data_IF_233327500624
#
_entry.id   IF_233327500624
#
_cell.length_a   1.000
_cell.length_b   1.000
_cell.length_c   1.000
_cell.angle_alpha   90.00
_cell.angle_beta   90.00
_cell.angle_gamma   90.00
#
_symmetry.space_group_name_H-M   'P 1'
#
loop_
_entity.id
_entity.type
_entity.pdbx_description
1 polymer ?
#
# COMPACT_ATOMS: atom_id res chain seq x y z
N UNK A 1 -38.82 22.13 -73.24
CA UNK A 1 -38.68 20.84 -72.91
C UNK A 1 -38.11 20.19 -71.84
N UNK A 2 -38.08 19.26 -71.43
CA UNK A 2 -38.31 19.47 -69.52
C UNK A 2 -36.56 18.76 -69.00
N UNK A 3 -36.41 18.87 -67.75
CA UNK A 3 -35.07 18.51 -67.15
C UNK A 3 -34.93 17.39 -66.52
N UNK A 4 -33.99 17.08 -66.83
CA UNK A 4 -33.01 15.78 -66.32
C UNK A 4 -33.17 15.22 -64.83
N UNK A 5 -33.53 14.41 -64.64
CA UNK A 5 -33.86 13.45 -63.39
C UNK A 5 -32.27 13.70 -62.74
N UNK A 6 -31.87 14.14 -61.91
CA UNK A 6 -30.83 13.52 -60.86
C UNK A 6 -31.45 12.29 -60.06
N UNK A 7 -30.56 10.99 -60.28
CA UNK A 7 -30.87 10.10 -59.43
C UNK A 7 -29.89 9.79 -58.09
N UNK A 8 -31.37 9.10 -57.30
CA UNK A 8 -31.14 9.22 -55.95
C UNK A 8 -30.36 8.25 -55.65
N UNK A 9 -28.91 8.53 -54.73
CA UNK A 9 -28.10 7.16 -54.33
C UNK A 9 -29.10 7.10 -53.04
N UNK A 10 -29.36 5.24 -52.57
CA UNK A 10 -30.29 5.67 -51.11
C UNK A 10 -28.45 5.35 -50.29
N UNK A 11 -28.54 6.33 -49.32
CA UNK A 11 -27.86 5.70 -47.93
C UNK A 11 -28.16 4.83 -47.14
N UNK A 12 -27.11 3.57 -46.99
CA UNK A 12 -27.62 2.53 -45.88
C UNK A 12 -26.88 3.00 -45.06
N UNK A 13 -28.01 2.72 -44.22
CA UNK A 13 -27.98 2.78 -42.50
C UNK A 13 -27.02 1.86 -41.82
N UNK A 14 -25.75 2.15 -40.91
CA UNK A 14 -25.34 1.34 -39.99
C UNK A 14 -26.75 0.46 -39.25
N UNK A 15 -26.18 -1.13 -38.75
CA UNK A 15 -27.45 -1.89 -38.00
C UNK A 15 -27.09 -1.50 -36.25
N UNK A 16 -28.01 -1.31 -36.14
CA UNK A 16 -28.06 -1.16 -34.15
C UNK A 16 -27.51 -2.28 -33.30
N UNK A 17 -26.36 -2.19 -32.38
CA UNK A 17 -26.12 -3.28 -31.10
C UNK A 17 -27.25 -3.64 -31.03
N UNK A 18 -27.24 -5.36 -31.03
CA UNK A 18 -28.10 -6.13 -30.45
C UNK A 18 -28.31 -5.80 -28.66
N UNK A 19 -29.57 -5.94 -28.45
CA UNK A 19 -30.52 -6.27 -27.38
C UNK A 19 -30.16 -7.58 -26.62
N UNK A 20 -29.29 -7.96 -25.58
CA UNK A 20 -29.39 -8.52 -24.61
C UNK A 20 -30.59 -9.37 -24.35
N UNK A 21 -31.00 -10.75 -24.33
CA UNK A 21 -31.98 -11.17 -23.28
C UNK A 21 -32.13 -11.28 -21.85
N UNK A 22 -32.77 -10.75 -21.46
CA UNK A 22 -32.26 -10.64 -19.35
C UNK A 22 -32.94 -12.11 -19.05
N UNK A 23 -31.58 -12.36 -18.50
CA UNK A 23 -32.11 -13.74 -17.96
C UNK A 23 -33.29 -13.94 -16.93
N UNK A 24 -34.43 -14.45 -16.86
CA UNK A 24 -35.24 -14.84 -15.72
C UNK A 24 -34.18 -15.30 -14.83
N UNK A 25 -33.79 -15.34 -13.96
CA UNK A 25 -33.74 -16.00 -12.39
C UNK A 25 -34.97 -16.60 -12.09
N UNK A 26 -35.13 -18.51 -12.42
CA UNK A 26 -35.64 -19.28 -11.89
C UNK A 26 -35.68 -19.80 -10.81
N UNK A 27 -36.30 -18.95 -9.76
CA UNK A 27 -36.34 -19.93 -8.55
C UNK A 27 -36.94 -21.05 -7.94
N UNK A 28 -35.95 -21.91 -7.57
CA UNK A 28 -35.83 -23.60 -7.76
C UNK A 28 -36.15 -23.16 -5.57
N UNK A 29 -37.88 -23.45 -5.43
CA UNK A 29 -37.88 -23.71 -4.23
C UNK A 29 -37.21 -24.88 -3.78
N UNK A 30 -36.26 -25.23 -3.00
CA UNK A 30 -35.71 -26.61 -2.28
C UNK A 30 -36.32 -26.39 -0.80
N UNK A 31 -37.62 -27.98 -1.21
CA UNK A 31 -37.67 -27.66 0.02
C UNK A 31 -37.04 -28.31 1.00
N UNK A 32 -37.40 -28.06 2.12
CA UNK A 32 -36.28 -28.63 3.38
C UNK A 32 -36.39 -29.86 3.92
N UNK A 33 -35.44 -30.60 3.51
CA UNK A 33 -35.09 -32.77 3.57
C UNK A 33 -34.59 -32.47 5.18
N UNK A 34 -35.66 -33.00 6.20
CA UNK A 34 -35.93 -33.03 7.52
C UNK A 34 -34.15 -34.50 7.49
N UNK A 35 -33.20 -33.59 8.22
CA UNK A 35 -31.90 -34.17 8.26
C UNK A 35 -32.45 -35.41 9.55
N UNK A 36 -31.66 -36.07 10.00
CA UNK A 36 -31.98 -37.20 11.23
C UNK A 36 -31.32 -36.80 12.16
N UNK A 37 -31.82 -36.51 13.59
CA UNK A 37 -30.97 -36.26 14.73
C UNK A 37 -29.52 -36.77 15.11
N UNK A 38 -28.77 -36.19 14.85
CA UNK A 38 -27.09 -36.42 15.39
C UNK A 38 -27.06 -36.67 16.78
N UNK A 39 -26.93 -38.04 16.65
CA UNK A 39 -26.73 -38.32 18.31
C UNK A 39 -25.58 -37.78 19.43
N UNK A 40 -25.69 -38.19 20.37
CA UNK A 40 -24.71 -37.30 21.11
C UNK A 40 -23.48 -37.31 21.38
N UNK A 41 -22.14 -37.17 21.10
CA UNK A 41 -20.82 -37.49 21.10
C UNK A 41 -20.64 -37.52 22.44
N UNK A 42 -19.47 -38.60 22.73
CA UNK A 42 -19.06 -38.73 24.11
C UNK A 42 -17.75 -37.78 24.30
N UNK A 43 -18.01 -37.15 25.21
CA UNK A 43 -17.36 -36.45 25.92
C UNK A 43 -15.83 -37.35 26.49
N UNK A 44 -14.32 -36.51 25.66
CA UNK A 44 -13.32 -37.15 26.47
C UNK A 44 -13.27 -36.90 28.02
N UNK A 45 -12.52 -38.45 28.65
CA UNK A 45 -12.16 -38.30 29.63
C UNK A 45 -10.98 -37.56 30.04
N UNK A 46 -11.33 -36.47 31.63
CA UNK A 46 -10.06 -36.33 31.84
C UNK A 46 -9.44 -37.01 32.54
N UNK A 47 -8.52 -36.84 31.62
CA UNK A 47 -7.27 -37.98 32.89
C UNK A 47 -6.82 -36.60 34.20
N UNK A 48 -6.70 -37.29 35.57
CA UNK A 48 -6.03 -36.83 36.83
C UNK A 48 -4.65 -35.88 36.19
N UNK A 49 -4.36 -35.19 36.48
CA UNK A 49 -3.25 -34.20 36.74
C UNK A 49 -2.27 -34.95 37.52
N UNK A 50 -0.85 -35.36 37.37
CA UNK A 50 -0.29 -35.77 38.25
C UNK A 50 0.61 -34.51 39.19
N UNK A 51 0.73 -35.05 40.55
CA UNK A 51 0.81 -34.12 41.74
C UNK A 51 2.20 -33.15 41.68
N UNK A 52 2.08 -31.85 42.09
CA UNK A 52 2.96 -30.88 42.62
C UNK A 52 3.74 -31.99 43.92
N UNK A 53 4.88 -32.19 43.42
CA UNK A 53 5.78 -32.73 44.69
C UNK A 53 6.48 -31.52 45.22
N UNK A 54 6.68 -30.93 46.84
CA UNK A 54 7.16 -29.86 46.84
C UNK A 54 9.24 -29.85 46.52
N UNK A 55 9.44 -28.76 46.43
CA UNK A 55 10.86 -28.58 46.19
C UNK A 55 11.67 -28.83 47.62
N UNK A 56 12.46 -29.68 47.56
CA UNK A 56 13.72 -30.25 48.32
C UNK A 56 14.79 -29.45 47.92
N UNK A 57 15.42 -28.49 48.70
CA UNK A 57 16.72 -27.64 48.24
C UNK A 57 17.72 -28.57 48.50
N UNK A 58 18.58 -29.05 47.43
CA UNK A 58 19.56 -29.51 47.64
C UNK A 58 21.08 -29.02 47.34
N UNK A 59 21.98 -28.84 48.79
CA UNK A 59 22.99 -27.97 48.30
C UNK A 59 24.12 -28.45 46.81
N UNK A 60 25.23 -27.20 46.73
CA UNK A 60 25.64 -27.38 45.63
C UNK A 60 26.76 -28.54 45.98
N UNK A 61 26.90 -29.71 45.19
CA UNK A 61 27.90 -30.82 45.26
C UNK A 61 29.21 -30.39 44.25
N UNK A 62 30.78 -30.73 44.00
CA UNK A 62 31.93 -30.54 43.55
C UNK A 62 31.59 -30.57 42.26
N UNK A 63 32.39 -29.74 41.37
CA UNK A 63 32.51 -29.62 40.00
C UNK A 63 32.75 -31.16 39.82
N UNK A 64 32.61 -31.88 38.77
CA UNK A 64 32.35 -33.05 37.79
C UNK A 64 33.38 -32.22 36.31
N UNK A 65 34.44 -32.54 35.91
CA UNK A 65 35.07 -32.30 34.72
C UNK A 65 33.90 -32.20 33.50
N UNK A 66 34.13 -31.22 32.73
CA UNK A 66 33.49 -30.96 31.22
C UNK A 66 34.34 -31.74 30.20
N UNK A 67 33.77 -32.84 29.83
CA UNK A 67 33.72 -34.14 28.51
C UNK A 67 33.90 -32.84 27.48
N UNK A 68 34.83 -32.89 26.36
CA UNK A 68 34.66 -32.31 25.11
C UNK A 68 33.58 -32.78 24.22
N UNK A 69 32.78 -32.22 23.67
CA UNK A 69 31.92 -32.15 23.05
C UNK A 69 32.52 -33.13 21.51
N UNK A 70 32.26 -33.59 20.75
CA UNK A 70 32.30 -34.12 19.28
C UNK A 70 32.48 -33.11 17.93
N UNK A 71 33.51 -32.66 17.51
CA UNK A 71 33.28 -32.19 16.72
C UNK A 71 32.18 -32.26 15.41
N UNK A 72 31.80 -31.25 14.55
CA UNK A 72 30.84 -31.01 14.04
C UNK A 72 31.13 -31.83 12.86
N UNK A 73 30.34 -32.47 11.72
CA UNK A 73 31.28 -32.51 10.53
C UNK A 73 31.23 -31.75 9.34
N UNK A 74 32.44 -30.76 8.61
CA UNK A 74 32.11 -30.51 7.73
C UNK A 74 31.24 -30.81 6.61
N UNK A 75 30.49 -29.58 6.05
CA UNK A 75 29.51 -29.53 5.26
C UNK A 75 30.01 -29.63 3.71
N UNK A 76 29.87 -31.05 3.35
CA UNK A 76 30.25 -31.24 1.88
C UNK A 76 29.29 -30.95 0.74
N UNK A 77 30.23 -30.50 0.22
CA UNK A 77 29.32 -29.57 -1.20
C UNK A 77 29.29 -30.39 -1.89
N UNK A 78 27.86 -30.42 -2.61
CA UNK A 78 27.02 -31.14 -3.84
C UNK A 78 27.74 -30.68 -4.70
N UNK A 79 27.85 -32.07 -6.21
CA UNK A 79 28.21 -31.83 -7.14
C UNK A 79 27.49 -30.81 -8.02
N UNK A 80 28.44 -30.46 -8.63
CA UNK A 80 27.16 -29.44 -10.04
C UNK A 80 26.56 -30.82 -10.83
N UNK A 81 25.39 -29.88 -11.29
CA UNK A 81 24.62 -30.81 -12.35
C UNK A 81 25.36 -30.80 -13.67
N UNK A 82 25.84 -31.36 -14.49
CA UNK A 82 26.13 -31.91 -15.82
C UNK A 82 25.16 -31.19 -16.92
N UNK A 83 25.83 -30.19 -17.38
CA UNK A 83 25.20 -29.96 -18.59
C UNK A 83 25.42 -30.79 -20.25
N UNK A 84 23.96 -30.87 -20.27
CA UNK A 84 22.70 -31.42 -21.14
C UNK A 84 23.12 -30.78 -22.83
N UNK A 85 23.73 -31.36 -23.66
CA UNK A 85 23.95 -31.46 -25.01
C UNK A 85 22.29 -30.26 -25.87
N UNK A 86 22.81 -29.03 -26.42
CA UNK A 86 21.87 -28.60 -27.19
C UNK A 86 21.45 -29.41 -28.46
N UNK A 87 20.41 -29.52 -28.41
CA UNK A 87 20.39 -29.75 -30.00
C UNK A 87 19.61 -28.90 -30.73
N UNK A 88 20.36 -28.37 -31.78
CA UNK A 88 19.85 -27.42 -32.85
C UNK A 88 18.66 -27.90 -33.68
N UNK A 89 17.87 -27.17 -33.62
CA UNK A 89 16.64 -27.22 -34.60
C UNK A 89 16.90 -25.83 -35.74
N UNK A 90 17.48 -25.66 -36.87
CA UNK A 90 17.17 -24.78 -38.19
C UNK A 90 15.72 -25.00 -38.76
N UNK A 91 15.14 -23.92 -38.25
CA UNK A 91 14.45 -23.18 -39.69
C UNK A 91 14.20 -21.86 -40.13
N UNK A 92 14.98 -21.36 -41.04
CA UNK A 92 15.38 -20.02 -41.77
C UNK A 92 14.14 -19.47 -41.96
N UNK A 93 14.06 -18.20 -42.60
CA UNK A 93 13.47 -17.69 -43.27
C UNK A 93 12.87 -16.20 -42.70
N UNK A 94 12.28 -15.03 -42.82
CA UNK A 94 13.09 -13.93 -43.44
C UNK A 94 12.41 -12.76 -42.94
N UNK A 95 12.52 -11.92 -43.57
CA UNK A 95 13.03 -9.73 -44.12
C UNK A 95 13.13 -9.43 -42.06
N UNK A 96 14.17 -8.91 -42.27
CA UNK A 96 14.46 -7.41 -42.72
C UNK A 96 13.94 -6.44 -42.50
N UNK A 97 14.87 -5.18 -42.06
CA UNK A 97 14.31 -3.64 -42.48
C UNK A 97 13.25 -3.61 -40.97
N UNK A 98 13.69 -2.52 -40.05
CA UNK A 98 14.33 -1.17 -40.52
C UNK A 98 15.00 -0.65 -39.01
N UNK A 99 15.98 -0.09 -38.89
CA UNK A 99 16.72 0.53 -38.26
C UNK A 99 16.35 1.76 -37.74
N UNK A 100 15.54 2.48 -36.71
CA UNK A 100 15.46 3.95 -36.66
C UNK A 100 16.59 4.32 -35.12
N UNK A 101 17.36 4.97 -34.84
CA UNK A 101 18.28 5.19 -33.88
C UNK A 101 17.73 7.00 -33.31
N UNK A 102 17.26 6.81 -32.36
CA UNK A 102 16.72 8.15 -31.29
C UNK A 102 17.88 7.92 -30.73
N UNK A 103 19.06 9.03 -30.99
CA UNK A 103 19.79 9.80 -30.13
C UNK A 103 19.06 9.73 -28.64
N UNK A 104 19.65 9.72 -27.72
CA UNK A 104 20.07 10.17 -25.99
C UNK A 104 20.91 11.11 -26.02
N UNK A 105 20.12 12.83 -25.38
CA UNK A 105 20.73 13.24 -25.13
C UNK A 105 21.41 13.10 -23.83
N UNK A 106 22.68 13.29 -23.69
CA UNK A 106 23.31 13.37 -22.48
C UNK A 106 22.92 14.56 -21.27
N UNK A 107 22.60 14.55 -20.21
CA UNK A 107 22.69 15.37 -19.08
C UNK A 107 23.42 14.79 -17.78
N UNK A 108 24.87 15.21 -17.70
CA UNK A 108 25.45 15.16 -16.85
C UNK A 108 25.74 16.33 -16.09
N UNK A 109 25.74 16.76 -15.04
CA UNK A 109 26.61 17.63 -14.30
C UNK A 109 25.58 18.86 -14.05
N UNK A 110 25.35 18.98 -12.83
CA UNK A 110 25.53 20.75 -11.71
C UNK A 110 25.25 20.45 -10.28
N UNK A 111 26.27 20.16 -10.17
CA UNK A 111 26.68 20.74 -8.59
C UNK A 111 25.54 20.81 -7.63
N UNK A 112 25.94 20.27 -6.26
CA UNK A 112 26.71 21.09 -5.27
C UNK A 112 27.03 22.32 -5.56
N UNK A 113 25.43 22.83 -4.37
CA UNK A 113 25.89 24.06 -4.00
C UNK A 113 25.60 24.38 -2.24
N UNK A 114 26.77 24.30 -0.98
CA UNK A 114 26.48 24.45 -0.10
C UNK A 114 26.58 25.64 0.25
N UNK A 115 25.29 26.20 0.58
CA UNK A 115 25.82 27.54 1.17
C UNK A 115 25.41 27.44 2.79
N UNK A 116 26.61 27.84 3.49
CA UNK A 116 27.27 28.34 5.18
C UNK A 116 27.79 29.11 4.57
N UNK A 117 27.43 30.36 4.84
CA UNK A 117 27.93 31.46 4.90
C UNK A 117 26.71 32.56 5.59
N UNK A 118 27.11 33.90 6.72
CA UNK A 118 27.94 34.38 7.72
C UNK A 118 27.45 35.43 8.54
N UNK A 119 27.37 35.69 9.51
CA UNK A 119 26.98 36.98 10.31
C UNK A 119 26.81 37.81 9.53
N UNK A 120 26.19 38.44 10.03
CA UNK A 120 25.88 39.86 9.71
C UNK A 120 25.66 40.41 11.13
N UNK A 121 26.91 41.62 11.18
CA UNK A 121 27.52 42.13 12.28
C UNK A 121 26.22 43.65 12.78
N UNK A 122 26.04 43.22 13.68
CA UNK A 122 25.26 44.40 14.85
C UNK A 122 25.80 45.73 14.76
N UNK A 123 25.34 46.71 13.56
CA UNK A 123 25.24 47.85 13.53
C UNK A 123 24.91 48.71 14.81
N UNK A 124 25.49 49.40 15.37
CA UNK A 124 24.59 50.25 16.62
C UNK A 124 24.10 51.29 15.51
N UNK A 125 22.46 51.56 16.65
CA UNK A 125 21.51 52.71 16.71
C UNK A 125 21.55 53.06 17.91
N UNK A 126 22.02 54.18 18.12
CA UNK A 126 22.33 54.75 19.55
C UNK A 126 20.45 55.09 19.74
N UNK A 127 20.32 54.40 20.54
CA UNK A 127 18.12 55.42 21.26
C UNK A 127 18.67 56.20 21.97
N UNK A 128 18.35 57.35 21.28
CA UNK A 128 17.80 58.81 22.50
C UNK A 128 17.34 58.59 23.39
N UNK A 129 16.96 57.94 24.66
CA UNK A 129 16.91 58.28 25.81
C UNK A 129 15.78 59.61 26.17
N UNK A 130 14.96 59.56 25.63
CA UNK A 130 13.92 60.72 26.39
C UNK A 130 12.80 60.00 27.20
N UNK A 131 12.91 60.44 28.78
CA UNK A 131 12.82 59.72 29.54
C UNK A 131 11.60 61.16 29.71
N UNK A 132 10.41 60.03 29.94
CA UNK A 132 8.75 60.52 29.94
C UNK A 132 8.40 59.78 31.39
N UNK A 133 8.65 60.35 32.23
CA UNK A 133 8.19 60.21 33.86
C UNK A 133 6.53 60.00 33.73
N UNK A 134 5.76 59.23 33.63
CA UNK A 134 4.38 59.07 33.34
C UNK A 134 3.99 57.36 34.29
N UNK A 135 3.53 57.78 35.72
CA UNK A 135 2.93 56.76 36.99
C UNK A 135 1.69 56.47 36.61
N UNK A 136 1.21 55.60 36.39
CA UNK A 136 -0.13 54.81 36.33
C UNK A 136 -0.72 54.45 35.06
N UNK A 137 -0.03 53.96 34.31
CA UNK A 137 -1.20 53.28 32.54
C UNK A 137 -1.27 51.53 33.31
N UNK A 138 -2.09 51.35 33.52
CA UNK A 138 -2.50 50.04 33.52
C UNK A 138 -1.87 48.97 32.18
N UNK A 139 -1.21 48.05 32.83
CA UNK A 139 -0.86 46.77 31.60
C UNK A 139 -2.27 46.74 30.71
N UNK A 140 -2.88 47.17 29.89
CA UNK A 140 -3.21 46.96 29.01
C UNK A 140 -2.75 45.95 28.54
N UNK A 141 -2.86 44.20 28.58
CA UNK A 141 -2.93 43.43 28.08
C UNK A 141 -3.30 43.39 26.97
N UNK A 142 -2.59 43.26 25.87
CA UNK A 142 -2.94 43.65 24.30
C UNK A 142 -3.05 41.64 23.66
N UNK A 143 -3.87 41.35 24.53
CA UNK A 143 -4.55 39.87 24.06
C UNK A 143 -5.55 40.33 23.13
N UNK A 144 -5.31 40.59 21.68
CA UNK A 144 -6.22 40.91 20.92
C UNK A 144 -7.16 39.64 20.30
N UNK A 145 -8.43 39.46 21.33
CA UNK A 145 -9.56 39.13 21.31
C UNK A 145 -10.28 39.33 19.91
N UNK A 146 -9.25 39.02 18.99
CA UNK A 146 -10.23 39.03 17.64
C UNK A 146 -11.47 38.58 17.43
N UNK A 147 -12.22 38.84 17.32
CA UNK A 147 -13.17 38.24 17.43
C UNK A 147 -13.54 38.08 15.61
N UNK A 148 -14.40 36.70 15.68
CA UNK A 148 -14.80 36.02 14.36
C UNK A 148 -15.37 37.32 13.56
N UNK A 149 -16.23 38.03 14.13
CA UNK A 149 -16.41 39.28 13.29
C UNK A 149 -15.64 40.02 12.62
N UNK A 150 -14.47 41.29 13.41
CA UNK A 150 -12.99 41.69 12.89
C UNK A 150 -12.88 41.16 12.18
N UNK A 151 -12.22 39.69 11.79
CA UNK A 151 -11.80 38.63 11.01
C UNK A 151 -12.55 38.97 9.93
N UNK A 152 -14.18 38.60 9.90
CA UNK A 152 -14.86 38.93 8.57
C UNK A 152 -14.82 40.19 8.13
N UNK A 153 -15.06 41.48 8.99
CA UNK A 153 -14.82 42.84 8.50
C UNK A 153 -13.53 43.16 7.47
N UNK A 154 -12.75 42.79 8.62
CA UNK A 154 -11.52 42.47 7.55
C UNK A 154 -11.27 42.19 6.09
N UNK A 155 -11.65 41.01 6.27
CA UNK A 155 -11.72 40.00 4.93
C UNK A 155 -13.14 40.98 4.04
N UNK A 156 -14.12 41.23 4.47
CA UNK A 156 -15.19 41.86 3.58
C UNK A 156 -14.62 43.06 2.98
N UNK A 157 -14.00 44.04 3.97
CA UNK A 157 -13.31 45.57 3.81
C UNK A 157 -11.99 45.07 2.55
N UNK A 158 -11.78 44.17 2.50
CA UNK A 158 -10.28 43.54 1.38
C UNK A 158 -11.40 43.77 0.04
N UNK A 159 -12.02 42.57 0.29
CA UNK A 159 -12.42 42.02 -1.20
C UNK A 159 -13.41 43.36 -1.62
N UNK A 160 -14.07 43.86 -0.72
CA UNK A 160 -14.51 45.26 -1.49
C UNK A 160 -13.56 46.02 -2.52
N UNK A 161 -12.61 46.23 -1.74
CA UNK A 161 -11.62 47.56 -1.85
C UNK A 161 -10.75 46.47 -3.59
N UNK A 162 -11.09 45.19 -3.72
CA UNK A 162 -10.17 44.37 -4.12
C UNK A 162 -10.57 43.25 -5.16
N UNK A 163 -12.07 43.86 -5.80
CA UNK A 163 -13.14 42.81 -6.72
C UNK A 163 -12.12 41.95 -7.30
N UNK A 164 -11.16 42.71 -8.13
CA UNK A 164 -10.77 41.71 -9.11
C UNK A 164 -9.35 40.83 -9.20
N UNK A 165 -9.16 40.65 -7.80
CA UNK A 165 -8.10 39.66 -7.51
C UNK A 165 -8.78 39.12 -6.67
N UNK A 166 -10.33 38.99 -5.90
CA UNK A 166 -11.19 38.48 -5.60
C UNK A 166 -11.93 37.45 -5.97
N UNK A 167 -12.17 37.91 -7.68
CA UNK A 167 -12.60 36.61 -8.08
C UNK A 167 -11.73 36.01 -9.14
N UNK A 168 -10.11 36.42 -9.24
CA UNK A 168 -8.92 35.41 -10.03
C UNK A 168 -8.66 34.48 -8.84
N UNK A 169 -8.56 35.12 -7.63
CA UNK A 169 -8.51 34.21 -6.49
C UNK A 169 -8.75 32.48 -6.42
N UNK A 170 -9.90 32.27 -6.77
CA UNK A 170 -10.27 30.79 -6.64
C UNK A 170 -9.95 29.78 -8.05
N UNK A 171 -9.88 31.00 -8.71
CA UNK A 171 -9.71 30.18 -10.19
C UNK A 171 -8.01 29.99 -10.29
N UNK A 172 -6.86 30.83 -9.49
CA UNK A 172 -5.45 30.42 -9.22
C UNK A 172 -5.78 29.40 -8.42
N UNK A 173 -6.51 29.23 -7.37
CA UNK A 173 -6.20 27.66 -6.11
C UNK A 173 -6.54 26.71 -7.07
N UNK A 174 -7.91 26.83 -7.86
CA UNK A 174 -8.18 25.54 -8.70
C UNK A 174 -6.84 24.99 -9.94
N UNK A 175 -6.36 26.43 -10.74
CA UNK A 175 -5.60 26.06 -11.22
C UNK A 175 -4.03 25.52 -10.91
N UNK A 176 -3.90 26.09 -9.40
CA UNK A 176 -2.38 25.78 -8.94
C UNK A 176 -3.09 23.97 -8.05
N UNK A 177 -4.15 23.52 -8.00
CA UNK A 177 -4.74 22.53 -7.62
C UNK A 177 -4.43 21.56 -8.93
N UNK A 178 -4.92 22.11 -9.66
CA UNK A 178 -4.56 20.96 -11.47
C UNK A 178 -3.57 20.70 -11.95
N UNK A 179 -2.57 21.92 -11.66
CA UNK A 179 -0.80 22.08 -11.69
C UNK A 179 -0.28 20.86 -10.91
N UNK A 180 -0.70 21.07 -9.33
CA UNK A 180 -0.22 20.38 -8.91
C UNK A 180 -0.98 19.20 -8.27
N UNK A 181 -1.56 18.80 -9.17
CA UNK A 181 -2.27 17.05 -9.58
C UNK A 181 -1.11 16.50 -10.53
N UNK A 182 -1.06 17.41 -11.76
CA UNK A 182 -0.73 17.16 -13.04
C UNK A 182 1.11 16.81 -12.64
N UNK A 183 1.67 17.30 -11.67
CA UNK A 183 2.91 18.02 -11.37
C UNK A 183 3.56 16.08 -10.70
N UNK A 184 1.85 15.29 -9.86
CA UNK A 184 2.12 14.13 -9.63
C UNK A 184 2.64 13.19 -10.39
N UNK A 185 3.98 13.48 -10.79
CA UNK A 185 4.52 12.23 -11.76
C UNK A 185 4.06 10.71 -11.71
N UNK A 186 3.76 9.76 -11.99
CA UNK A 186 2.82 8.62 -12.09
C UNK A 186 4.23 7.75 -11.15
N UNK A 187 3.21 7.45 -9.99
CA UNK A 187 3.94 6.93 -8.95
C UNK A 187 5.10 5.69 -9.34
N UNK A 188 6.12 6.09 -9.15
CA UNK A 188 7.25 5.01 -9.36
C UNK A 188 6.71 3.31 -9.48
N UNK A 189 6.94 2.67 -9.93
CA UNK A 189 6.38 1.31 -9.70
C UNK A 189 7.46 0.52 -9.73
N UNK A 190 7.60 -0.30 -9.04
CA UNK A 190 8.64 -1.22 -8.72
C UNK A 190 9.23 -2.14 -9.49
N UNK A 191 10.34 -1.97 -10.37
CA UNK A 191 10.59 -3.31 -11.55
C UNK A 191 10.14 -4.30 -11.43
N UNK A 192 10.37 -5.32 -9.86
CA UNK A 192 9.77 -6.10 -10.26
C UNK A 192 7.90 -6.58 -9.41
N UNK A 193 7.42 -6.93 -10.43
CA UNK A 193 5.84 -6.91 -10.03
C UNK A 193 5.75 -8.30 -9.16
N UNK A 194 6.08 -9.57 -10.10
CA UNK A 194 6.03 -10.36 -8.96
C UNK A 194 6.91 -11.08 -8.06
N UNK A 195 6.22 -11.55 -6.86
CA UNK A 195 6.89 -12.01 -5.57
C UNK A 195 7.47 -13.56 -6.08
N UNK A 196 8.85 -13.56 -5.61
CA UNK A 196 9.83 -14.78 -6.23
C UNK A 196 9.40 -16.05 -5.27
N UNK A 197 9.84 -17.04 -5.92
CA UNK A 197 9.33 -18.36 -4.96
C UNK A 197 9.93 -18.62 -3.67
N UNK A 198 10.66 -17.94 -3.18
CA UNK A 198 11.29 -18.30 -1.91
C UNK A 198 10.36 -17.06 -0.85
N UNK A 199 10.23 -16.22 -1.45
CA UNK A 199 8.87 -14.87 -1.39
C UNK A 199 7.49 -15.17 -0.57
N UNK A 200 6.91 -16.19 -2.16
CA UNK A 200 6.11 -16.60 -1.54
C UNK A 200 5.71 -17.66 -0.59
N UNK A 201 6.57 -18.74 -0.55
CA UNK A 201 6.85 -19.45 0.22
C UNK A 201 6.67 -19.05 1.65
N UNK A 202 7.79 -18.19 1.72
CA UNK A 202 7.47 -17.36 2.85
C UNK A 202 6.70 -16.16 3.45
N UNK A 203 5.82 -16.05 2.74
CA UNK A 203 4.45 -15.33 3.00
C UNK A 203 3.56 -16.28 2.95
N UNK A 204 3.43 -17.17 2.63
CA UNK A 204 2.67 -18.44 3.22
C UNK A 204 2.50 -18.97 4.33
N UNK A 205 4.13 -19.73 4.84
CA UNK A 205 4.30 -20.01 6.21
C UNK A 205 4.33 -19.07 7.02
N UNK A 206 4.31 -17.82 7.15
CA UNK A 206 4.34 -16.54 8.03
C UNK A 206 2.60 -16.69 8.18
N UNK A 207 1.80 -16.94 7.69
CA UNK A 207 0.59 -17.03 7.18
C UNK A 207 0.33 -18.18 7.25
N UNK A 208 0.44 -19.22 7.74
CA UNK A 208 0.13 -20.50 8.10
C UNK A 208 -0.99 -20.90 7.06
N UNK A 209 -0.32 -20.90 5.84
CA UNK A 209 -1.23 -21.43 4.86
C UNK A 209 -2.36 -20.91 4.80
N UNK A 210 -3.22 -19.68 5.56
CA UNK A 210 -4.41 -19.33 5.25
C UNK A 210 -4.47 -17.65 5.03
N UNK A 211 -5.81 -17.33 4.84
CA UNK A 211 -5.40 -16.32 3.81
C UNK A 211 -5.85 -14.85 4.76
N UNK A 212 -5.13 -13.83 4.93
CA UNK A 212 -5.15 -12.67 5.74
C UNK A 212 -6.46 -11.68 5.84
N UNK A 213 -6.82 -12.06 4.56
CA UNK A 213 -8.12 -10.76 4.39
C UNK A 213 -9.46 -11.54 5.43
N UNK A 214 -10.24 -10.40 5.09
CA UNK A 214 -12.00 -10.90 6.01
C UNK A 214 -12.48 -11.96 5.49
N UNK A 215 -13.14 -12.42 6.36
CA UNK A 215 -14.11 -13.50 6.29
C UNK A 215 -15.22 -13.00 5.59
N UNK A 216 -16.42 -13.73 5.92
CA UNK A 216 -17.40 -13.20 5.69
C UNK A 216 -18.29 -12.13 6.53
N UNK A 217 -17.68 -12.59 8.01
CA UNK A 217 -17.74 -11.85 8.74
C UNK A 217 -16.28 -10.88 9.36
N UNK A 218 -16.90 -9.62 8.70
CA UNK A 218 -16.15 -8.36 8.20
C UNK A 218 -14.94 -8.02 9.38
N UNK A 219 -14.68 -9.06 10.91
CA UNK A 219 -13.77 -8.92 11.46
C UNK A 219 -12.71 -9.88 11.96
N UNK A 220 -13.33 -11.35 11.38
CA UNK A 220 -12.41 -12.18 11.31
C UNK A 220 -11.89 -12.69 10.53
N UNK A 221 -10.94 -13.50 10.47
CA UNK A 221 -9.97 -13.86 9.52
C UNK A 221 -10.44 -14.75 8.73
N UNK A 222 -10.61 -14.57 6.86
CA UNK A 222 -10.67 -15.83 6.44
C UNK A 222 -10.77 -17.15 6.71
N UNK A 223 -11.37 -17.98 6.36
CA UNK A 223 -10.97 -19.46 7.35
C UNK A 223 -10.32 -20.42 5.52
N UNK A 224 -10.64 -19.82 4.54
CA UNK A 224 -10.09 -20.18 3.29
C UNK A 224 -8.64 -20.24 3.92
N UNK A 225 -7.98 -21.15 2.76
CA UNK A 225 -6.43 -21.67 2.32
C UNK A 225 -5.69 -20.51 1.41
N UNK A 226 -4.69 -20.11 1.96
CA UNK A 226 -3.97 -18.67 0.72
C UNK A 226 -3.16 -19.44 -0.39
N UNK A 227 -3.56 -18.78 -1.65
CA UNK A 227 -3.05 -19.88 -2.92
C UNK A 227 -2.24 -18.78 -3.39
N UNK A 228 -2.63 -17.43 -3.11
CA UNK A 228 -2.22 -16.17 -3.92
C UNK A 228 -1.34 -15.33 -2.85
N UNK A 229 -0.42 -14.80 -3.63
CA UNK A 229 0.59 -13.73 -2.56
C UNK A 229 0.46 -12.42 -3.48
N UNK A 230 -0.17 -11.56 -2.73
CA UNK A 230 -0.85 -10.43 -3.09
C UNK A 230 -0.52 -8.75 -2.05
N UNK A 231 -0.15 -7.75 -3.06
CA UNK A 231 0.44 -6.99 -2.74
C UNK A 231 -0.80 -6.24 -1.66
N UNK A 232 -0.60 -5.72 -0.24
CA UNK A 232 -1.43 -4.63 0.42
C UNK A 232 -2.14 -3.39 -0.42
N UNK A 233 -0.79 -2.84 -0.58
CA UNK A 233 -0.73 -1.83 -1.93
C UNK A 233 -0.42 -2.09 -2.98
N UNK A 234 -1.78 -1.91 -3.88
CA UNK A 234 -1.35 -2.52 -5.14
C UNK A 234 0.00 -2.27 -5.87
N UNK A 235 0.58 -2.82 -6.45
CA UNK A 235 2.02 -2.78 -7.33
C UNK A 235 1.58 -1.64 -8.34
N UNK A 236 0.46 -1.88 -8.77
CA UNK A 236 -0.34 -0.20 -10.28
C UNK A 236 -0.30 1.01 -9.87
N UNK A 237 -0.29 0.99 -8.20
CA UNK A 237 -0.26 1.99 -7.63
C UNK A 237 0.95 2.92 -7.08
N UNK A 238 1.66 2.03 -7.00
CA UNK A 238 3.30 2.34 -6.43
C UNK A 238 3.40 1.28 -5.06
N UNK A 239 2.82 0.46 -4.63
CA UNK A 239 3.52 -0.78 -3.90
C UNK A 239 4.79 -1.52 -4.20
N UNK A 240 5.14 -1.57 -2.97
CA UNK A 240 6.70 -2.56 -3.25
C UNK A 240 6.68 -3.85 -3.57
N UNK A 241 7.44 -4.81 -4.41
CA UNK A 241 7.15 -6.02 -4.04
C UNK A 241 8.26 -6.89 -2.92
N UNK A 242 7.74 -6.60 -1.70
CA UNK A 242 8.26 -6.65 -0.42
C UNK A 242 7.34 -7.79 0.75
N UNK A 243 8.44 -8.45 1.49
CA UNK A 243 7.56 -9.45 2.39
C UNK A 243 6.80 -8.49 3.20
N UNK A 244 6.70 -7.22 3.74
CA UNK A 244 5.92 -6.25 4.23
C UNK A 244 4.73 -6.00 3.41
N UNK A 245 4.81 -5.86 2.03
CA UNK A 245 3.25 -5.88 1.31
C UNK A 245 3.03 -6.78 1.19
N UNK A 246 3.76 -7.97 1.25
CA UNK A 246 3.20 -9.18 0.60
C UNK A 246 1.77 -9.80 2.00
N UNK A 247 0.72 -10.49 1.11
CA UNK A 247 -0.49 -10.12 1.75
C UNK A 247 -1.08 -11.93 1.23
N UNK A 248 -1.02 -13.12 2.08
CA UNK A 248 -1.22 -14.31 2.49
C UNK A 248 -3.05 -14.13 1.25
N UNK A 249 -3.47 -14.35 0.12
CA UNK A 249 -4.81 -14.90 0.24
C UNK A 249 -5.70 -15.74 -0.61
N UNK A 250 -7.01 -16.42 -0.45
CA UNK A 250 -7.39 -16.71 -1.08
C UNK A 250 -7.53 -16.68 -2.86
N UNK A 251 -8.38 -17.33 -3.65
CA UNK A 251 -8.39 -16.49 -5.03
C UNK A 251 -9.82 -15.64 -5.10
N UNK A 252 -10.82 -16.22 -4.29
CA UNK A 252 -12.35 -15.29 -4.10
C UNK A 252 -11.61 -13.88 -3.49
N UNK A 253 -10.80 -13.51 -2.34
CA UNK A 253 -10.42 -12.79 -1.94
C UNK A 253 -9.72 -11.55 -2.37
N UNK A 254 -8.62 -12.43 -3.14
CA UNK A 254 -8.02 -12.04 -4.01
C UNK A 254 -8.56 -11.14 -4.78
N UNK A 255 -9.27 -11.84 -6.10
CA UNK A 255 -10.12 -10.70 -7.40
C UNK A 255 -10.94 -10.06 -6.43
N UNK A 256 -11.84 -10.18 -5.54
CA UNK A 256 -12.39 -8.93 -4.44
C UNK A 256 -12.32 -8.03 -4.50
N UNK A 257 -10.77 -8.18 -3.92
CA UNK A 257 -9.88 -6.62 -3.55
C UNK A 257 -8.67 -6.23 -5.44
N UNK A 258 -8.80 -6.83 -6.11
CA UNK A 258 -8.06 -6.42 -7.56
C UNK A 258 -7.28 -5.56 -7.33
N UNK A 259 -6.97 -4.32 -7.70
CA UNK A 259 -6.36 -2.77 -7.73
C UNK A 259 -6.90 -1.78 -6.95
N UNK A 260 -8.10 -2.46 -6.06
CA UNK A 260 -8.79 -1.53 -4.78
C UNK A 260 -7.33 -0.99 -3.56
N UNK A 261 -7.45 0.52 -3.33
CA UNK A 261 -6.62 0.85 -2.34
C UNK A 261 -7.80 0.27 -1.03
N UNK A 262 -7.09 -0.32 0.32
CA UNK A 262 -7.52 -0.98 1.36
C UNK A 262 -7.56 -0.01 1.99
N UNK A 263 -8.36 0.34 3.09
CA UNK A 263 -8.54 1.78 4.10
C UNK A 263 -7.75 1.11 4.91
N UNK A 264 -7.31 2.48 5.62
CA UNK A 264 -6.20 2.28 6.94
C UNK A 264 -6.68 1.30 7.88
N UNK A 265 -8.46 1.53 8.07
CA UNK A 265 -8.85 0.68 9.07
C UNK A 265 -8.70 -1.04 8.54
N UNK A 266 -8.69 -1.38 7.23
CA UNK A 266 -8.41 -2.57 7.05
C UNK A 266 -7.08 -2.36 7.08
N UNK A 267 -5.97 -1.99 7.09
CA UNK A 267 -4.44 -2.07 7.45
C UNK A 267 -4.72 -2.56 9.24
N UNK A 268 -5.41 -1.57 9.79
CA UNK A 268 -5.01 -1.88 11.34
C UNK A 268 -5.77 -3.17 11.81
N UNK A 269 -6.69 -3.58 10.89
CA UNK A 269 -7.28 -4.97 11.31
C UNK A 269 -6.41 -6.63 10.97
N UNK A 270 -5.57 -6.42 9.56
CA UNK A 270 -4.14 -7.36 9.41
C UNK A 270 -3.77 -7.30 10.44
N UNK A 271 -2.70 -5.52 10.76
CA UNK A 271 -1.96 -5.53 11.84
C UNK A 271 -2.39 -6.45 13.19
N UNK A 272 -3.12 -6.18 14.03
CA UNK A 272 -3.88 -6.88 14.99
C UNK A 272 -3.94 -8.08 14.82
N UNK A 273 -4.33 -8.12 13.95
CA UNK A 273 -4.64 -10.20 13.48
C UNK A 273 -3.15 -10.61 13.51
N UNK A 274 -2.13 -10.05 12.68
CA UNK A 274 -0.65 -10.52 12.40
C UNK A 274 -0.11 -10.78 13.87
N UNK A 275 -0.49 -9.97 14.81
CA UNK A 275 -0.15 -10.23 16.28
C UNK A 275 -0.38 -11.76 16.98
N UNK A 276 -1.51 -12.38 16.23
CA UNK A 276 -1.70 -13.48 16.93
C UNK A 276 -0.76 -14.84 16.11
N UNK A 277 -0.10 -14.69 14.96
CA UNK A 277 0.32 -15.77 14.67
C UNK A 277 1.45 -15.28 13.74
N UNK A 278 2.03 -14.21 13.70
CA UNK A 278 3.24 -13.96 13.73
C UNK A 278 4.21 -13.60 14.93
N UNK A 279 5.71 -14.42 14.70
CA UNK A 279 6.17 -14.41 15.66
C UNK A 279 7.10 -13.42 16.48
N UNK A 280 7.54 -12.84 17.33
CA UNK A 280 7.62 -11.70 17.95
C UNK A 280 9.25 -11.13 16.92
N UNK A 281 9.62 -11.78 16.41
CA UNK A 281 10.82 -11.70 15.17
C UNK A 281 10.33 -11.16 13.97
N UNK A 282 9.11 -11.12 13.85
CA UNK A 282 8.40 -10.71 12.09
C UNK A 282 8.30 -9.63 12.29
N UNK A 283 8.32 -9.09 11.15
CA UNK A 283 7.17 -7.65 11.03
C UNK A 283 5.46 -7.91 10.89
N UNK A 284 5.53 -7.60 11.86
CA UNK A 284 3.88 -7.46 11.86
C UNK A 284 2.71 -6.31 11.20
N UNK A 285 3.38 -5.57 11.02
CA UNK A 285 3.27 -4.22 9.44
C UNK A 285 2.83 -4.92 8.41
N UNK A 286 2.18 -4.24 7.75
CA UNK A 286 1.06 -4.69 6.54
C UNK A 286 1.13 -3.21 5.26
N UNK A 287 1.84 -3.79 4.33
CA UNK A 287 1.86 -2.44 3.24
C UNK A 287 3.55 -1.97 3.72
N UNK A 288 3.70 -1.70 2.27
CA UNK A 288 4.98 -0.87 1.61
C UNK A 288 5.55 0.11 0.42
N UNK A 289 5.09 0.71 0.33
CA UNK A 289 5.42 1.73 -0.68
C UNK A 289 6.70 1.48 -1.69
N UNK A 290 7.15 1.78 -3.06
CA UNK A 290 8.14 1.09 -3.20
C UNK A 290 9.18 3.04 -3.61
N UNK A 291 10.30 2.76 -3.25
CA UNK A 291 11.23 4.31 -3.30
C UNK A 291 10.82 5.20 -1.89
N UNK A 292 10.15 4.32 -1.06
CA UNK A 292 9.75 5.30 0.25
C UNK A 292 10.47 4.99 1.47
#
# INVERSE_FOLDING_TARGET
MPPSKRQRTAGRRPPHPCRHPSRRRRRHRISPRLLPSAAPVPRPSRSPRPGRSPCQVLAPGPAAALSPCPARPEPTTPPRPAEAPSVLARVGVGNARSSSRHRRPDRTAASRHRQRSRGRTRRGVRAHLVRSDDPGGLCRDVRGDHTLLDVVDTLLTWVSRNPVPALLLPGVVVLLAIVARASRGSASTDPQRAFTGPQRTTGFARADGRCEFDGALFFLRCSRNAHHADHFYPWSKGGATSMQNLVAACAACNLSKGPKMLSAFYRKRIERRRRKYFTVRMNRLVGEWYGR
#
